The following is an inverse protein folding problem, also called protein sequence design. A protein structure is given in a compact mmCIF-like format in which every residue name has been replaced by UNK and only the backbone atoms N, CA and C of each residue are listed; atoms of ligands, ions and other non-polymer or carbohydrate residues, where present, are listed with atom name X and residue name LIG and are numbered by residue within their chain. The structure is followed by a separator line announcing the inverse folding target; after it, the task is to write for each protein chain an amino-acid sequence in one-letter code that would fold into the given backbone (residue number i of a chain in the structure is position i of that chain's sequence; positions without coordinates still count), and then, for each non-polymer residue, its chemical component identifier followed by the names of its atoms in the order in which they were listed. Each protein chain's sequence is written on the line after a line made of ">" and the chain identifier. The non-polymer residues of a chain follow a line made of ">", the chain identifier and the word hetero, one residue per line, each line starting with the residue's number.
data_IF_779067784860
#
_entry.id   IF_779067784860
#
_cell.length_a   1.000
_cell.length_b   1.000
_cell.length_c   1.000
_cell.angle_alpha   90.00
_cell.angle_beta   90.00
_cell.angle_gamma   90.00
#
_symmetry.space_group_name_H-M   'P 1'
#
loop_
_entity.id
_entity.type
_entity.pdbx_description
1 polymer ?
#
# COMPACT_ATOMS: atom_id res chain seq x y z
N UNK A 1 2.81 -16.84 -32.42
CA UNK A 1 1.89 -16.36 -33.59
C UNK A 1 0.40 -16.64 -33.35
N UNK A 2 0.16 -17.97 -33.27
CA UNK A 2 -1.48 -18.51 -33.28
C UNK A 2 -2.31 -18.72 -32.15
N UNK A 3 -1.47 -18.17 -31.47
CA UNK A 3 -2.09 -18.18 -29.46
C UNK A 3 -2.65 -17.13 -28.92
N UNK A 4 -2.49 -15.96 -29.37
CA UNK A 4 -3.30 -14.67 -28.64
C UNK A 4 -2.47 -14.05 -27.79
N UNK A 5 -1.51 -15.33 -27.67
CA UNK A 5 -0.59 -14.50 -26.51
C UNK A 5 0.10 -13.50 -26.81
N UNK A 6 0.46 -13.23 -27.97
CA UNK A 6 1.00 -11.72 -28.44
C UNK A 6 0.13 -10.82 -28.50
N UNK A 7 -0.85 -10.57 -28.18
CA UNK A 7 -2.14 -9.51 -27.49
C UNK A 7 -1.69 -9.31 -25.99
N UNK A 8 -2.03 -7.95 -26.00
CA UNK A 8 -2.12 -7.66 -24.33
C UNK A 8 -3.44 -6.90 -24.56
N UNK A 9 -3.19 -6.52 -23.14
CA UNK A 9 -4.71 -5.69 -23.15
C UNK A 9 -4.19 -5.25 -21.32
N UNK A 10 -4.85 -3.99 -20.55
CA UNK A 10 -5.03 -3.27 -19.69
C UNK A 10 -5.69 -4.34 -18.83
N UNK A 11 -4.97 -4.41 -17.24
CA UNK A 11 -5.99 -5.53 -16.77
C UNK A 11 -7.58 -4.80 -15.88
N UNK A 12 -7.92 -5.50 -15.40
CA UNK A 12 -9.12 -4.79 -15.18
C UNK A 12 -8.53 -4.12 -13.90
N UNK A 13 -9.55 -2.95 -13.11
CA UNK A 13 -9.03 -2.29 -12.18
C UNK A 13 -9.14 -2.69 -10.86
N UNK A 14 -7.98 -3.47 -9.75
CA UNK A 14 -8.35 -4.58 -8.66
C UNK A 14 -8.57 -3.24 -7.78
N UNK A 15 -8.84 -2.07 -8.06
CA UNK A 15 -9.60 -0.82 -6.72
C UNK A 15 -10.77 -1.25 -7.05
N UNK A 16 -11.36 -1.39 -8.60
CA UNK A 16 -13.06 -1.38 -8.61
C UNK A 16 -13.58 -2.79 -7.94
N UNK A 17 -15.08 -3.38 -7.66
CA UNK A 17 -15.71 -4.18 -7.68
C UNK A 17 -16.56 -4.50 -8.42
N UNK A 18 -17.27 -5.80 -9.09
CA UNK A 18 -18.15 -6.29 -9.42
C UNK A 18 -18.30 -5.91 -11.28
N UNK A 19 -19.59 -5.52 -12.04
CA UNK A 19 -20.18 -5.55 -13.34
C UNK A 19 -19.81 -4.14 -14.19
N UNK A 20 -19.20 -3.03 -13.16
CA UNK A 20 -18.56 -2.02 -13.55
C UNK A 20 -17.19 -1.72 -13.12
N UNK A 21 -16.24 -2.98 -12.83
CA UNK A 21 -14.68 -2.86 -12.93
C UNK A 21 -14.15 -2.85 -14.49
N UNK A 22 -13.71 -1.62 -14.98
CA UNK A 22 -13.26 -1.12 -16.14
C UNK A 22 -11.54 -1.59 -16.26
N UNK A 23 -11.25 -1.04 -17.29
CA UNK A 23 -9.75 -1.66 -17.21
C UNK A 23 -9.00 -0.37 -16.26
N UNK A 24 -7.70 -0.89 -15.71
CA UNK A 24 -6.73 0.41 -14.77
C UNK A 24 -6.54 1.02 -15.50
N UNK A 25 -6.57 2.13 -15.21
CA UNK A 25 -6.51 3.71 -15.95
C UNK A 25 -5.86 3.93 -15.92
N UNK A 26 -4.29 4.68 -16.83
CA UNK A 26 -2.92 5.07 -16.93
C UNK A 26 -2.98 6.02 -15.45
N UNK A 27 -1.75 5.97 -15.01
CA UNK A 27 -1.45 7.02 -13.62
C UNK A 27 -0.04 7.73 -14.03
N UNK A 28 -0.10 8.91 -13.71
CA UNK A 28 0.90 9.93 -13.43
C UNK A 28 1.94 9.39 -11.80
N UNK A 29 3.45 8.76 -12.12
CA UNK A 29 3.88 8.61 -10.81
C UNK A 29 5.56 9.42 -11.46
N UNK A 30 6.67 10.02 -10.25
CA UNK A 30 7.89 9.96 -10.61
C UNK A 30 8.29 8.05 -10.32
N UNK A 31 8.86 7.92 -11.39
CA UNK A 31 9.68 6.41 -11.66
C UNK A 31 10.74 6.50 -12.24
N UNK A 32 12.12 5.93 -11.66
CA UNK A 32 12.84 5.26 -12.75
C UNK A 32 12.84 3.91 -13.02
N UNK A 33 12.64 3.63 -14.53
CA UNK A 33 12.79 2.60 -15.23
C UNK A 33 13.99 2.40 -15.07
N UNK A 34 14.49 0.95 -15.82
CA UNK A 34 15.72 0.34 -16.05
C UNK A 34 16.60 1.14 -16.86
N UNK A 35 17.70 1.48 -16.98
CA UNK A 35 18.26 2.06 -17.73
C UNK A 35 18.53 3.40 -17.83
N UNK A 36 17.59 3.98 -16.92
CA UNK A 36 17.93 5.56 -16.66
C UNK A 36 18.69 6.41 -15.65
N UNK A 37 19.00 6.99 -15.65
CA UNK A 37 19.80 7.53 -15.01
C UNK A 37 19.49 8.27 -13.75
N UNK A 38 18.01 8.88 -13.76
CA UNK A 38 17.12 9.91 -12.89
C UNK A 38 15.85 9.55 -12.95
N UNK A 39 14.93 9.62 -11.83
CA UNK A 39 13.24 9.30 -11.87
C UNK A 39 13.08 10.38 -13.00
N UNK A 40 11.94 9.89 -13.61
CA UNK A 40 11.11 11.11 -14.45
C UNK A 40 9.51 11.09 -14.28
N UNK A 41 8.95 12.14 -14.36
CA UNK A 41 7.55 12.14 -14.05
C UNK A 41 7.03 11.83 -15.44
N UNK A 42 6.10 10.01 -15.46
CA UNK A 42 5.73 9.90 -16.05
C UNK A 42 4.88 8.82 -16.00
N UNK A 43 3.76 8.97 -17.24
CA UNK A 43 2.47 7.86 -17.41
C UNK A 43 2.96 6.60 -17.77
N UNK A 44 2.04 5.91 -16.97
CA UNK A 44 1.95 4.16 -16.70
C UNK A 44 1.21 3.36 -16.44
N UNK A 45 1.46 2.29 -17.37
CA UNK A 45 -0.22 1.43 -17.40
C UNK A 45 0.91 -0.66 -18.04
N UNK A 46 0.67 -1.01 -16.55
CA UNK A 46 0.81 -2.29 -17.11
C UNK A 46 -0.21 -3.08 -17.94
N UNK A 47 0.65 -4.65 -18.57
CA UNK A 47 -0.01 -4.92 -19.40
C UNK A 47 -0.22 -6.48 -18.99
N UNK A 48 -1.66 -6.95 -19.39
CA UNK A 48 -1.15 -8.62 -19.18
C UNK A 48 -1.72 -9.32 -21.16
N UNK A 49 -1.80 -10.77 -20.59
CA UNK A 49 -2.13 -11.45 -22.16
C UNK A 49 -3.50 -10.78 -22.30
N UNK A 50 -3.68 -11.11 -23.66
CA UNK A 50 -5.21 -11.10 -24.33
C UNK A 50 -5.37 -12.65 -23.70
N UNK A 51 -6.65 -12.59 -22.92
CA UNK A 51 -7.55 -14.37 -22.27
C UNK A 51 -7.38 -14.31 -20.83
N UNK A 52 -7.77 -15.11 -20.31
CA UNK A 52 -7.88 -15.37 -19.06
C UNK A 52 -6.49 -15.94 -18.46
N UNK A 53 -5.21 -15.30 -18.68
CA UNK A 53 -4.00 -15.31 -17.82
C UNK A 53 -3.69 -13.47 -17.32
N UNK A 54 -3.73 -13.81 -15.84
CA UNK A 54 -3.71 -12.36 -15.30
C UNK A 54 -2.17 -12.88 -14.60
N UNK A 55 -0.85 -13.05 -15.44
CA UNK A 55 0.36 -12.44 -14.84
C UNK A 55 0.61 -11.19 -15.60
N UNK A 56 1.79 -10.38 -15.16
CA UNK A 56 1.84 -9.63 -15.84
C UNK A 56 2.85 -9.66 -16.78
N UNK A 57 2.78 -8.71 -18.29
CA UNK A 57 3.73 -9.11 -19.60
C UNK A 57 4.79 -8.02 -20.12
N UNK A 58 3.90 -7.22 -19.34
CA UNK A 58 4.69 -5.82 -19.86
C UNK A 58 4.35 -4.49 -18.89
N UNK A 59 5.21 -3.81 -18.98
CA UNK A 59 4.89 -2.25 -18.65
C UNK A 59 4.56 -1.55 -19.40
N UNK A 60 3.97 -0.05 -20.07
CA UNK A 60 4.55 0.49 -20.61
C UNK A 60 4.29 2.39 -20.02
N UNK A 61 5.62 2.75 -20.19
CA UNK A 61 6.19 4.25 -19.30
C UNK A 61 6.26 5.38 -20.19
N UNK A 62 5.70 6.45 -20.45
CA UNK A 62 5.32 7.69 -21.57
C UNK A 62 5.88 9.25 -20.75
N UNK A 63 7.72 9.12 -21.15
CA UNK A 63 8.12 9.92 -20.19
C UNK A 63 7.09 11.61 -20.56
N UNK A 64 6.86 12.33 -19.67
CA UNK A 64 5.81 13.93 -19.28
C UNK A 64 7.15 14.55 -19.07
N UNK A 65 8.31 14.27 -18.26
CA UNK A 65 9.00 15.51 -18.18
C UNK A 65 9.63 16.64 -19.89
N UNK A 66 9.37 17.89 -19.86
CA UNK A 66 9.76 18.48 -20.75
C UNK A 66 11.18 18.33 -21.16
N UNK A 67 11.42 18.40 -22.21
CA UNK A 67 12.94 17.96 -22.84
C UNK A 67 12.93 16.92 -24.24
N UNK A 68 13.93 16.43 -24.36
CA UNK A 68 14.05 15.78 -25.57
C UNK A 68 13.34 14.40 -25.45
N UNK A 69 13.22 13.52 -24.29
CA UNK A 69 12.62 12.07 -24.51
C UNK A 69 10.93 12.87 -23.96
N UNK A 70 10.33 14.02 -23.73
CA UNK A 70 9.01 14.29 -23.77
C UNK A 70 8.07 13.22 -24.63
N UNK A 71 7.40 13.00 -24.31
CA UNK A 71 6.37 11.69 -25.14
C UNK A 71 6.84 10.35 -25.36
N UNK A 72 7.79 10.32 -25.05
CA UNK A 72 8.87 8.85 -25.38
C UNK A 72 8.14 7.57 -24.53
N UNK A 73 7.71 7.11 -25.52
CA UNK A 73 6.83 5.42 -25.24
C UNK A 73 8.00 4.43 -24.53
N UNK A 74 8.56 3.88 -23.54
CA UNK A 74 9.14 2.71 -23.64
C UNK A 74 8.42 2.01 -23.03
N UNK A 75 8.61 0.91 -23.54
CA UNK A 75 7.66 -0.68 -23.02
C UNK A 75 8.71 -1.58 -22.40
N UNK A 76 8.84 -1.82 -21.37
CA UNK A 76 9.26 -3.25 -20.33
C UNK A 76 8.65 -4.62 -20.64
N UNK A 77 9.59 -5.39 -21.33
CA UNK A 77 8.93 -6.35 -21.74
C UNK A 77 9.15 -7.65 -20.84
N UNK A 78 8.44 -8.57 -19.55
CA UNK A 78 8.86 -9.12 -19.22
C UNK A 78 9.09 -10.54 -19.81
N UNK A 79 10.49 -11.53 -19.68
CA UNK A 79 10.53 -12.75 -20.54
C UNK A 79 9.42 -13.49 -20.14
N UNK A 80 9.13 -14.21 -21.35
CA UNK A 80 8.15 -15.14 -21.48
C UNK A 80 7.58 -15.88 -20.73
N UNK A 81 8.70 -16.40 -19.84
CA UNK A 81 8.86 -17.89 -19.11
C UNK A 81 8.55 -17.22 -17.90
N UNK A 82 8.20 -16.13 -17.60
CA UNK A 82 8.28 -15.49 -15.88
C UNK A 82 6.60 -15.43 -15.73
N UNK A 83 6.37 -16.28 -14.62
CA UNK A 83 5.08 -16.41 -13.57
C UNK A 83 4.53 -15.26 -12.72
N UNK A 84 5.00 -13.89 -13.48
CA UNK A 84 5.31 -12.95 -12.32
C UNK A 84 3.57 -12.24 -12.41
N UNK A 85 2.87 -11.98 -10.92
CA UNK A 85 1.20 -12.19 -11.15
C UNK A 85 1.00 -10.23 -11.55
N UNK A 86 0.26 -10.34 -12.11
CA UNK A 86 0.07 -8.79 -12.70
C UNK A 86 -0.91 -8.29 -11.29
N UNK A 87 -1.57 -6.96 -11.93
CA UNK A 87 -2.66 -6.52 -10.37
C UNK A 87 -3.65 -6.82 -10.39
N UNK A 88 -4.35 -7.96 -10.64
CA UNK A 88 -5.31 -8.67 -11.07
C UNK A 88 -4.98 -9.76 -9.36
N UNK A 89 -3.86 -10.56 -9.53
CA UNK A 89 -3.39 -11.70 -9.00
C UNK A 89 -2.69 -10.72 -6.93
N UNK A 90 -2.36 -10.18 -7.90
CA UNK A 90 -1.69 -9.25 -6.51
C UNK A 90 -2.54 -8.67 -5.40
N UNK A 91 -3.64 -8.06 -6.02
CA UNK A 91 -4.91 -7.62 -5.12
C UNK A 91 -5.50 -8.77 -4.41
N UNK A 92 -5.25 -9.62 -5.30
CA UNK A 92 -6.30 -10.98 -4.49
C UNK A 92 -5.61 -11.48 -3.72
N UNK A 93 -3.83 -12.10 -3.81
CA UNK A 93 -3.41 -12.53 -2.84
C UNK A 93 -3.36 -11.37 -1.69
N UNK A 94 -3.30 -9.78 -1.57
CA UNK A 94 -3.81 -8.83 -0.61
C UNK A 94 -4.82 -9.15 -0.02
N UNK A 95 -5.93 -9.90 -0.28
CA UNK A 95 -7.32 -10.14 0.11
C UNK A 95 -6.92 -11.37 1.01
N UNK A 96 -6.33 -12.26 0.62
CA UNK A 96 -6.41 -13.81 1.09
C UNK A 96 -5.80 -13.70 2.03
N UNK A 97 -4.74 -12.45 2.39
CA UNK A 97 -4.10 -12.58 3.40
C UNK A 97 -4.74 -12.43 4.74
N UNK A 98 -4.48 -13.29 5.79
CA UNK A 98 -5.43 -13.64 6.84
C UNK A 98 -6.02 -11.92 7.85
N UNK A 99 -4.59 -11.48 8.05
CA UNK A 99 -4.52 -10.01 8.64
C UNK A 99 -4.94 -8.80 8.35
N UNK A 100 -4.99 -9.45 6.76
CA UNK A 100 -5.29 -7.82 5.86
C UNK A 100 -7.23 -8.02 5.71
N UNK A 101 -7.55 -9.81 5.88
CA UNK A 101 -8.81 -9.50 5.87
C UNK A 101 -9.59 -9.37 6.72
N UNK A 102 -8.89 -9.56 8.44
CA UNK A 102 -9.39 -9.15 9.00
C UNK A 102 -9.55 -7.46 9.71
N UNK A 103 -8.39 -7.09 9.22
CA UNK A 103 -8.57 -5.31 9.32
C UNK A 103 -9.66 -4.73 8.47
N UNK A 104 -9.58 -5.20 7.04
CA UNK A 104 -10.41 -4.55 6.62
C UNK A 104 -12.00 -4.83 7.00
N UNK A 105 -12.11 -5.87 7.24
CA UNK A 105 -13.54 -6.34 7.89
C UNK A 105 -13.97 -5.64 8.89
N UNK A 106 -12.99 -5.54 9.70
CA UNK A 106 -13.06 -4.18 10.81
C UNK A 106 -13.36 -3.12 10.38
N UNK A 107 -12.49 -2.58 9.46
CA UNK A 107 -12.75 -0.87 8.71
C UNK A 107 -14.34 -0.96 8.58
N UNK A 108 -14.99 -1.91 7.83
CA UNK A 108 -16.31 -2.26 7.33
C UNK A 108 -17.13 -2.29 8.31
N UNK A 109 -17.10 -2.49 9.81
CA UNK A 109 -17.75 -2.86 10.03
C UNK A 109 -18.04 -1.40 11.02
N UNK A 110 -17.06 -0.35 11.06
CA UNK A 110 -17.04 1.06 11.64
C UNK A 110 -17.96 2.16 11.12
N UNK A 111 -19.16 1.56 10.55
CA UNK A 111 -19.81 2.05 9.65
C UNK A 111 -19.15 3.43 8.73
N UNK A 112 -17.79 2.75 7.77
CA UNK A 112 -17.14 3.60 7.27
C UNK A 112 -17.00 2.44 5.84
N UNK A 113 -16.96 3.15 4.42
CA UNK A 113 -16.60 2.70 3.24
C UNK A 113 -15.31 2.53 2.95
N UNK A 114 -14.76 1.19 2.96
CA UNK A 114 -13.33 0.93 2.83
C UNK A 114 -13.51 1.21 0.88
N UNK A 115 -12.10 2.28 0.36
CA UNK A 115 -11.78 2.60 -0.42
C UNK A 115 -10.31 2.13 -0.95
N UNK A 116 -10.49 1.20 -1.96
CA UNK A 116 -8.92 0.47 -2.20
C UNK A 116 -8.52 1.31 -2.94
N UNK A 117 -7.34 2.77 -2.45
CA UNK A 117 -6.77 2.94 -3.99
C UNK A 117 -6.14 2.33 -5.09
N UNK A 118 -5.47 2.96 -5.88
CA UNK A 118 -5.19 2.32 -7.22
C UNK A 118 -4.25 1.44 -6.98
N UNK A 119 -3.58 -0.27 -7.54
CA UNK A 119 -2.26 -0.65 -7.18
C UNK A 119 -1.57 -0.48 -8.59
N UNK A 120 -0.28 0.31 -7.77
CA UNK A 120 0.81 0.25 -8.07
C UNK A 120 1.72 -0.64 -8.19
N UNK A 121 1.97 -0.80 -9.70
CA UNK A 121 3.03 -1.67 -9.72
C UNK A 121 4.55 -1.19 -10.40
N UNK A 122 5.80 -1.20 -9.81
CA UNK A 122 6.80 -0.45 -9.48
C UNK A 122 8.02 -1.02 -10.30
N UNK A 123 8.50 -0.99 -10.89
CA UNK A 123 10.07 -1.80 -11.38
C UNK A 123 11.25 -1.65 -10.27
N UNK A 124 11.85 -2.12 -9.36
CA UNK A 124 12.80 -1.58 -8.20
C UNK A 124 13.41 -2.76 -8.30
N UNK A 125 15.12 -2.16 -8.23
CA UNK A 125 15.83 -3.13 -8.30
C UNK A 125 16.02 -4.33 -9.34
N UNK A 126 16.08 -5.48 -9.01
CA UNK A 126 15.73 -6.84 -10.18
C UNK A 126 14.13 -7.30 -9.73
N UNK A 127 13.64 -6.70 -9.16
CA UNK A 127 11.56 -7.12 -9.26
C UNK A 127 10.89 -6.07 -8.93
N UNK A 128 9.88 -6.39 -8.42
CA UNK A 128 8.19 -5.55 -8.75
C UNK A 128 7.90 -5.25 -7.78
N UNK A 129 7.99 -4.20 -6.77
CA UNK A 129 7.07 -3.71 -5.76
C UNK A 129 5.58 -3.29 -6.37
N UNK A 130 4.95 -3.96 -5.63
CA UNK A 130 3.42 -3.42 -5.48
C UNK A 130 2.79 -2.43 -4.17
N UNK A 131 2.37 -1.62 -4.53
CA UNK A 131 1.71 -0.83 -3.50
C UNK A 131 -0.01 -0.54 -3.39
N UNK A 132 -0.46 -0.46 -2.58
CA UNK A 132 -1.70 -0.39 -2.79
C UNK A 132 -2.50 0.34 -1.38
N UNK A 133 -2.88 1.29 -1.42
CA UNK A 133 -3.30 2.33 -0.41
C UNK A 133 -4.57 1.95 -0.26
N UNK A 134 -4.85 1.90 1.04
CA UNK A 134 -6.31 1.54 2.05
C UNK A 134 -7.03 3.17 2.41
N UNK A 135 -7.83 3.21 1.83
CA UNK A 135 -8.66 4.14 2.41
C UNK A 135 -9.71 4.46 2.92
N UNK A 136 -10.19 4.59 4.28
CA UNK A 136 -12.14 4.83 4.33
C UNK A 136 -12.70 6.03 4.27
N UNK A 137 -13.72 6.23 4.07
CA UNK A 137 -14.73 7.38 4.03
C UNK A 137 -15.79 6.81 5.32
N UNK A 138 -16.51 7.78 5.32
CA UNK A 138 -17.37 7.55 6.38
C UNK A 138 -19.08 7.47 5.60
N UNK A 139 -19.58 6.09 5.78
CA UNK A 139 -20.55 5.68 4.83
C UNK A 139 -21.93 6.53 5.09
N UNK A 140 -22.09 6.50 3.83
CA UNK A 140 -23.56 7.51 3.17
C UNK A 140 -23.19 9.40 3.34
N UNK A 141 -21.86 9.81 3.68
CA UNK A 141 -21.52 11.01 3.23
C UNK A 141 -20.54 11.13 2.18
N UNK A 142 -21.38 11.90 0.76
CA UNK A 142 -20.21 12.23 -0.47
C UNK A 142 -19.12 13.08 -0.17
N UNK A 143 -19.57 14.13 1.04
CA UNK A 143 -18.52 15.08 1.09
C UNK A 143 -17.46 14.59 2.07
N UNK A 144 -17.06 13.40 2.67
CA UNK A 144 -16.25 12.63 3.50
C UNK A 144 -14.81 12.53 2.75
N UNK A 145 -13.87 13.29 3.27
CA UNK A 145 -12.46 13.08 2.20
C UNK A 145 -12.25 11.13 3.30
N UNK A 146 -11.23 11.03 2.16
CA UNK A 146 -10.92 9.72 2.32
C UNK A 146 -9.56 9.61 3.44
N UNK A 147 -9.57 8.98 4.36
CA UNK A 147 -8.36 8.74 5.28
C UNK A 147 -7.70 7.77 5.03
N UNK A 148 -6.32 7.39 4.90
CA UNK A 148 -5.29 6.77 4.44
C UNK A 148 -5.46 6.08 6.16
N UNK A 149 -5.74 4.11 5.92
CA UNK A 149 -5.53 3.44 7.02
C UNK A 149 -4.46 2.43 6.95
N UNK A 150 -3.99 2.12 5.87
CA UNK A 150 -3.22 0.75 5.64
C UNK A 150 -2.46 1.39 4.23
N UNK A 151 -1.63 0.65 4.28
CA UNK A 151 -0.82 0.76 3.05
C UNK A 151 -0.37 -0.77 2.58
N UNK A 152 -0.70 -1.67 1.63
CA UNK A 152 -0.08 -3.18 1.56
C UNK A 152 0.84 -2.75 0.45
N UNK A 153 2.02 -3.66 0.83
CA UNK A 153 3.09 -3.91 -0.15
C UNK A 153 3.90 -4.98 -0.60
N UNK A 154 3.94 -5.39 -1.52
CA UNK A 154 4.57 -6.58 -1.90
C UNK A 154 5.65 -6.59 -3.00
N UNK A 155 6.56 -7.23 -2.62
CA UNK A 155 8.02 -7.76 -3.16
C UNK A 155 8.12 -9.45 -3.22
N UNK A 156 8.07 -10.05 -4.08
CA UNK A 156 8.34 -11.19 -4.54
C UNK A 156 6.87 -11.90 -3.61
N UNK A 157 7.54 -13.33 -2.86
CA UNK A 157 6.30 -13.75 -1.51
C UNK A 157 5.88 -12.86 -1.12
N UNK A 158 6.71 -11.89 -0.90
CA UNK A 158 6.40 -11.24 0.78
C UNK A 158 5.70 -10.14 0.73
N UNK A 159 4.21 -9.96 2.14
CA UNK A 159 3.47 -9.07 2.07
C UNK A 159 3.53 -8.34 3.25
N UNK A 160 3.95 -6.91 3.20
CA UNK A 160 4.13 -6.10 4.26
C UNK A 160 2.28 -5.57 4.23
N UNK A 161 1.76 -5.08 5.30
CA UNK A 161 0.43 -4.42 5.63
C UNK A 161 1.00 -3.40 6.91
N UNK A 162 0.88 -2.34 6.81
CA UNK A 162 1.19 -1.06 7.69
C UNK A 162 0.10 -0.13 7.39
N UNK A 163 0.46 1.25 8.85
CA UNK A 163 -0.19 2.49 8.77
C UNK A 163 -0.22 3.03 7.90
N UNK A 164 1.66 3.21 7.48
CA UNK A 164 2.49 4.04 6.81
C UNK A 164 3.21 2.65 5.74
N UNK A 165 3.90 3.43 4.35
CA UNK A 165 4.40 2.96 3.32
C UNK A 165 5.77 2.58 4.17
N UNK A 166 6.18 3.18 4.97
CA UNK A 166 7.50 2.99 5.42
C UNK A 166 7.04 1.39 6.12
N UNK A 167 6.43 1.62 6.89
CA UNK A 167 6.28 0.57 7.97
C UNK A 167 5.90 -0.76 6.84
N UNK A 168 5.04 -0.89 5.92
CA UNK A 168 4.56 -2.00 4.97
C UNK A 168 5.84 -2.60 4.48
N UNK A 169 7.09 -1.55 3.72
CA UNK A 169 8.30 -1.38 3.11
C UNK A 169 9.46 -2.27 4.28
N UNK A 170 8.90 -1.75 5.68
CA UNK A 170 10.30 -2.72 6.52
C UNK A 170 9.71 -3.93 6.77
N UNK A 171 8.57 -3.94 6.63
CA UNK A 171 7.72 -5.87 6.74
C UNK A 171 8.06 -6.47 5.57
N UNK A 172 8.58 -6.03 4.57
CA UNK A 172 8.72 -6.73 3.32
C UNK A 172 10.32 -6.57 3.19
N UNK A 173 10.96 -5.52 3.49
CA UNK A 173 12.38 -5.78 3.41
C UNK A 173 13.63 -6.22 5.01
N UNK A 174 12.69 -6.78 5.74
CA UNK A 174 13.51 -7.01 7.03
C UNK A 174 13.60 -6.10 7.87
N UNK A 175 13.51 -4.99 7.49
CA UNK A 175 13.64 -3.26 8.59
C UNK A 175 14.74 -2.88 7.93
N UNK A 176 15.31 -2.70 6.43
CA UNK A 176 16.17 -1.74 5.91
C UNK A 176 15.88 -1.66 4.85
N UNK A 177 14.55 -0.96 4.14
CA UNK A 177 13.93 -0.79 2.39
C UNK A 177 15.38 0.11 2.05
N UNK A 178 16.24 0.77 2.35
CA UNK A 178 17.04 1.50 1.99
C UNK A 178 16.67 3.36 1.13
N UNK A 179 15.04 3.15 1.65
CA UNK A 179 14.61 4.64 1.09
C UNK A 179 14.06 5.13 2.38
N UNK A 180 14.52 6.14 2.50
CA UNK A 180 14.00 7.46 2.62
C UNK A 180 13.28 8.06 2.28
N UNK A 181 12.02 7.35 2.98
CA UNK A 181 10.23 8.37 1.93
C UNK A 181 10.27 9.31 2.49
N UNK A 182 10.77 10.71 1.91
CA UNK A 182 10.10 12.04 1.90
C UNK A 182 9.03 11.92 2.36
N UNK A 183 8.63 12.37 3.86
CA UNK A 183 7.04 12.44 4.37
C UNK A 183 7.10 13.74 3.66
N UNK A 184 6.02 14.11 2.87
CA UNK A 184 5.78 15.68 2.68
C UNK A 184 5.01 15.65 3.69
N UNK A 185 5.00 15.67 4.58
CA UNK A 185 4.69 16.56 6.01
C UNK A 185 5.65 17.61 5.98
N UNK A 186 5.21 18.57 6.08
CA UNK A 186 6.01 19.76 6.30
C UNK A 186 6.13 20.41 7.10
N UNK A 187 7.79 19.66 7.44
CA UNK A 187 7.87 20.07 8.52
C UNK A 187 8.05 21.61 8.27
N UNK A 188 7.80 22.77 8.74
CA UNK A 188 8.39 24.16 8.90
C UNK A 188 9.22 24.32 10.49
N UNK A 189 10.03 24.27 10.53
CA UNK A 189 10.85 24.69 11.75
C UNK A 189 9.92 25.50 12.62
N UNK A 190 9.11 24.98 13.28
CA UNK A 190 8.91 25.93 14.47
C UNK A 190 9.35 25.35 16.19
N UNK A 191 10.64 25.60 16.62
CA UNK A 191 11.15 25.21 17.69
C UNK A 191 9.91 25.63 19.10
N UNK A 192 9.80 24.30 19.83
CA UNK A 192 9.16 24.07 20.99
C UNK A 192 8.72 22.47 21.15
N UNK A 193 9.75 22.30 22.39
CA UNK A 193 9.14 20.90 22.72
C UNK A 193 10.24 19.75 22.85
N UNK A 194 11.22 19.67 23.70
CA UNK A 194 12.25 18.16 23.46
C UNK A 194 11.27 17.15 24.59
N UNK A 195 10.07 17.87 25.39
CA UNK A 195 8.93 16.70 26.06
C UNK A 195 7.74 16.30 24.84
N UNK A 196 7.63 16.85 23.79
CA UNK A 196 6.92 15.84 23.10
C UNK A 196 7.26 14.63 22.26
N UNK A 197 8.62 15.08 21.47
CA UNK A 197 9.07 13.27 21.47
C UNK A 197 9.28 12.28 22.16
N UNK A 198 9.45 12.57 23.58
CA UNK A 198 9.38 11.63 25.00
C UNK A 198 8.16 11.40 24.95
N UNK A 199 6.96 12.07 25.17
CA UNK A 199 5.71 11.73 25.12
C UNK A 199 5.52 10.45 23.86
N UNK A 200 5.28 10.80 22.68
CA UNK A 200 5.45 10.55 21.70
C UNK A 200 5.51 8.64 21.79
N UNK A 201 7.30 8.92 21.90
CA UNK A 201 7.84 7.30 22.12
C UNK A 201 7.19 6.58 23.18
N UNK A 202 6.96 7.27 24.71
CA UNK A 202 6.39 6.49 25.54
C UNK A 202 4.87 6.09 25.08
N UNK A 203 4.26 6.86 24.36
CA UNK A 203 2.62 6.37 24.02
C UNK A 203 2.90 5.01 22.84
N UNK A 204 3.35 4.85 22.23
CA UNK A 204 4.06 3.80 20.98
C UNK A 204 4.51 3.31 21.56
N UNK A 205 5.45 2.29 22.65
CA UNK A 205 5.75 1.91 23.71
C UNK A 205 4.80 0.94 23.75
N UNK A 206 3.93 1.67 25.23
CA UNK A 206 2.88 1.61 25.64
C UNK A 206 2.13 0.49 24.59
N UNK A 207 1.26 1.13 23.48
CA UNK A 207 0.81 0.67 22.38
C UNK A 207 0.90 -0.55 22.04
N UNK A 208 2.19 -1.16 22.05
CA UNK A 208 2.65 -1.72 21.36
C UNK A 208 2.85 -3.10 22.04
N UNK A 209 3.22 -2.71 23.49
CA UNK A 209 3.03 -3.90 24.44
C UNK A 209 1.54 -4.10 24.67
N UNK A 210 0.48 -3.31 24.56
CA UNK A 210 -0.89 -4.00 24.92
C UNK A 210 -1.34 -4.80 23.73
N UNK A 211 -0.85 -4.34 22.14
CA UNK A 211 -0.88 -5.58 21.62
C UNK A 211 -0.96 -6.82 21.76
N UNK A 212 0.33 -7.06 22.06
CA UNK A 212 1.41 -8.14 22.47
C UNK A 212 0.43 -8.36 23.81
N UNK A 213 0.31 -7.89 24.73
CA UNK A 213 -0.79 -8.51 26.01
C UNK A 213 -2.21 -9.16 25.58
N UNK A 214 -3.02 -8.32 24.66
CA UNK A 214 -4.52 -8.45 23.91
C UNK A 214 -4.16 -10.08 23.05
N UNK A 215 -3.01 -9.98 22.32
CA UNK A 215 -2.59 -11.60 21.51
C UNK A 215 -2.42 -12.80 22.91
N UNK A 216 -1.63 -12.27 23.69
CA UNK A 216 -1.41 -13.50 24.51
C UNK A 216 -2.93 -13.48 25.66
N UNK A 217 -3.38 -12.72 25.72
CA UNK A 217 -4.93 -13.01 26.34
C UNK A 217 -5.94 -13.75 25.49
N UNK A 218 -5.81 -13.55 24.36
CA UNK A 218 -6.66 -14.08 23.12
C UNK A 218 -6.45 -15.30 22.99
N UNK A 219 -5.10 -15.91 23.14
CA UNK A 219 -4.42 -17.48 23.05
C UNK A 219 -4.97 -18.36 24.13
N UNK A 220 -5.13 -17.47 25.23
CA UNK A 220 -5.49 -18.27 26.73
C UNK A 220 -6.75 -18.12 27.16
N UNK A 221 -7.75 -17.61 25.99
CA UNK A 221 -8.76 -17.78 26.81
C UNK A 221 -9.22 -16.58 28.06
N UNK A 222 -8.25 -15.86 28.10
CA UNK A 222 -8.57 -14.81 29.49
C UNK A 222 -9.41 -13.99 29.36
N UNK A 223 -10.94 -14.12 29.15
CA UNK A 223 -11.53 -12.52 29.00
C UNK A 223 -11.01 -11.52 30.32
N UNK A 224 -11.09 -11.77 31.45
CA UNK A 224 -10.13 -10.40 32.09
C UNK A 224 -8.92 -9.95 31.81
N UNK A 225 -8.17 -10.65 30.93
CA UNK A 225 -6.82 -10.07 30.67
C UNK A 225 -7.39 -9.35 29.22
N UNK A 226 -8.08 -9.92 28.43
CA UNK A 226 -8.76 -9.57 27.27
C UNK A 226 -9.22 -8.00 27.37
N UNK A 227 -10.01 -7.89 28.56
CA UNK A 227 -10.55 -6.24 28.97
C UNK A 227 -9.15 -5.76 29.54
N UNK A 228 -8.29 -5.92 30.14
CA UNK A 228 -7.53 -5.10 30.99
C UNK A 228 -6.31 -4.88 29.85
N UNK A 229 -6.14 -5.67 28.69
CA UNK A 229 -5.24 -5.51 27.50
C UNK A 229 -6.15 -4.50 26.63
N UNK A 230 -7.77 -4.35 26.47
CA UNK A 230 -8.36 -3.49 25.44
C UNK A 230 -8.18 -2.01 26.50
N UNK A 231 -8.26 -1.58 28.25
CA UNK A 231 -8.39 -0.50 27.88
C UNK A 231 -7.16 0.02 28.17
N UNK A 232 -6.12 -0.93 28.23
CA UNK A 232 -4.50 -0.25 28.05
C UNK A 232 -3.98 0.04 26.60
N UNK A 233 -5.02 -0.19 25.14
CA UNK A 233 -4.49 0.54 23.71
C UNK A 233 -5.42 1.69 24.11
N UNK A 234 -7.09 1.83 24.56
CA UNK A 234 -7.65 2.90 24.52
C UNK A 234 -6.43 3.93 25.40
N UNK A 235 -5.84 3.33 26.16
CA UNK A 235 -5.52 4.67 27.23
C UNK A 235 -3.85 5.42 26.38
N UNK A 236 -3.25 4.17 25.59
CA UNK A 236 -2.36 4.74 25.00
C UNK A 236 -1.87 5.33 23.53
N UNK A 237 -4.02 4.80 22.96
CA UNK A 237 -4.47 5.89 21.98
C UNK A 237 -4.20 7.49 22.32
N UNK A 238 -5.42 7.31 24.07
CA UNK A 238 -5.49 8.95 24.34
C UNK A 238 -4.29 9.50 24.38
N UNK A 239 -3.06 8.90 25.18
CA UNK A 239 -1.47 9.45 25.32
C UNK A 239 -1.08 10.01 24.33
N UNK A 240 -1.55 9.11 23.13
CA UNK A 240 -0.84 9.31 21.51
C UNK A 240 -1.36 11.06 21.12
N UNK A 241 -2.96 11.20 21.03
CA UNK A 241 -3.81 12.41 20.83
C UNK A 241 -3.45 13.54 21.92
N UNK A 242 -3.20 13.00 23.03
CA UNK A 242 -2.78 14.39 23.84
C UNK A 242 -1.09 14.46 23.60
N UNK A 243 -0.53 13.64 23.23
CA UNK A 243 1.22 14.34 22.89
C UNK A 243 1.25 14.73 21.52
N UNK A 244 0.16 14.50 20.47
CA UNK A 244 0.36 15.12 19.81
C UNK A 244 -0.76 16.95 19.34
N UNK A 245 -1.30 17.12 20.49
CA UNK A 245 -1.49 17.98 20.32
C UNK A 245 -1.03 19.20 21.11
N UNK A 246 0.18 18.52 22.12
CA UNK A 246 0.96 19.08 23.03
C UNK A 246 2.22 20.11 21.96
#
# INVERSE_FOLDING_TARGET
>A
FYGGQDFWRVPLDPSSFGSNSGNQPPYYLTMQIPGQSKPTFSLYTPFVPRGGRENLTALAVVNSDAGDEYGKITVLQLPRSTNVAGPSQVSSNFEAKPEVATSLSLLRQGGSDVVLGNLLTLPVGNGLLYVQPVYVRATGNTAAYPLLQKVLVSFGDQIGFSETLQGALDQVFGGNSGTTVANNQSNTPANGGVGSSQAIRSAIASLQSAYADLEAAQKRLDGAAEDKARARVKAAIAALISAQNR
#
